data_IF_524156277416
#
_entry.id   IF_524156277416
#
_cell.length_a   1.000
_cell.length_b   1.000
_cell.length_c   1.000
_cell.angle_alpha   90.00
_cell.angle_beta   90.00
_cell.angle_gamma   90.00
#
_symmetry.space_group_name_H-M   'P 1'
#
loop_
_entity.id
_entity.type
_entity.pdbx_description
1 polymer ?
#
# COMPACT_ATOMS: atom_id res chain seq x y z
N UNK A 1 15.97 -4.20 22.05
CA UNK A 1 14.23 -4.32 20.79
C UNK A 1 14.99 -4.53 19.77
N UNK A 2 14.28 -5.18 19.12
CA UNK A 2 14.96 -5.88 17.51
C UNK A 2 13.62 -4.78 16.54
N UNK A 3 14.49 -3.68 15.72
CA UNK A 3 13.69 -3.10 14.84
C UNK A 3 13.20 -3.68 13.93
N UNK A 4 13.80 -5.52 13.78
CA UNK A 4 13.39 -5.85 12.11
C UNK A 4 11.96 -6.21 11.60
N UNK A 5 11.95 -5.60 10.36
CA UNK A 5 10.88 -5.93 9.35
C UNK A 5 9.90 -7.23 8.90
N UNK A 6 11.48 -7.99 8.82
CA UNK A 6 11.46 -9.03 8.07
C UNK A 6 10.24 -9.86 8.43
N UNK A 7 9.67 -10.05 9.31
CA UNK A 7 8.88 -11.18 9.67
C UNK A 7 7.36 -10.64 10.40
N UNK A 8 7.43 -9.08 10.05
CA UNK A 8 5.98 -8.53 10.13
C UNK A 8 4.75 -8.94 9.45
N UNK A 9 3.70 -9.12 9.87
CA UNK A 9 2.46 -9.48 9.32
C UNK A 9 1.67 -8.03 9.39
N UNK A 10 2.01 -6.90 9.94
CA UNK A 10 1.16 -5.53 10.10
C UNK A 10 2.03 -4.70 9.68
N UNK A 11 2.30 -3.64 9.13
CA UNK A 11 2.96 -2.83 9.28
C UNK A 11 2.41 -1.67 9.30
N UNK A 12 1.95 -0.82 10.26
CA UNK A 12 1.72 0.76 10.00
C UNK A 12 2.36 1.51 9.78
N UNK A 13 2.12 2.46 9.21
CA UNK A 13 3.32 4.14 8.50
C UNK A 13 1.98 5.44 9.35
N UNK A 14 2.23 5.82 10.20
CA UNK A 14 2.30 6.74 11.10
C UNK A 14 2.66 7.87 10.82
N UNK A 15 2.20 9.40 11.08
CA UNK A 15 3.12 10.63 10.99
C UNK A 15 1.92 11.66 10.58
N UNK A 16 2.10 12.56 10.50
CA UNK A 16 1.73 14.17 10.18
C UNK A 16 1.30 14.22 8.81
N UNK A 17 -0.08 15.33 8.49
CA UNK A 17 -0.51 15.20 7.07
C UNK A 17 0.25 15.20 6.20
N UNK A 18 0.27 15.17 4.95
CA UNK A 18 1.25 15.71 3.73
C UNK A 18 2.55 14.56 4.11
N UNK A 19 2.79 14.49 4.91
CA UNK A 19 4.30 13.27 4.83
C UNK A 19 4.63 12.42 4.16
N UNK A 20 3.54 11.95 3.27
CA UNK A 20 3.94 10.88 1.76
C UNK A 20 3.17 9.29 2.80
N UNK A 21 2.66 9.43 3.75
CA UNK A 21 2.02 8.30 4.63
C UNK A 21 1.44 7.13 2.95
N UNK A 22 0.80 7.49 2.08
CA UNK A 22 -0.41 6.85 1.34
C UNK A 22 0.78 6.28 0.12
N UNK A 23 1.46 7.28 -0.23
CA UNK A 23 2.24 6.70 -1.68
C UNK A 23 3.54 5.88 -0.19
N UNK A 24 3.84 6.20 0.49
CA UNK A 24 4.52 4.82 0.87
C UNK A 24 4.17 3.44 1.22
N UNK A 25 2.68 3.71 1.58
CA UNK A 25 2.22 2.31 2.04
C UNK A 25 1.77 1.61 0.89
N UNK A 26 1.52 2.52 -0.67
CA UNK A 26 1.59 1.77 -1.84
C UNK A 26 2.69 1.03 -2.63
N UNK A 27 3.74 2.24 -2.23
CA UNK A 27 4.64 1.62 -2.63
C UNK A 27 5.44 0.33 -2.44
N UNK A 28 5.47 0.29 -1.26
CA UNK A 28 5.47 -1.41 0.01
C UNK A 28 4.97 -2.26 -0.36
N UNK A 29 3.76 -1.81 -0.71
CA UNK A 29 2.51 -2.98 -0.78
C UNK A 29 2.61 -3.07 -2.46
N UNK A 30 2.91 -2.77 -3.37
CA UNK A 30 3.58 -3.31 -4.88
C UNK A 30 5.30 -3.75 -4.60
N UNK A 31 5.83 -3.54 -3.95
CA UNK A 31 6.93 -4.07 -3.79
C UNK A 31 7.44 -5.34 -2.90
N UNK A 32 6.33 -5.57 -1.69
CA UNK A 32 6.15 -7.06 -1.49
C UNK A 32 5.38 -7.65 -2.29
N UNK A 33 4.14 -7.09 -2.94
CA UNK A 33 3.89 -8.07 -3.94
C UNK A 33 3.95 -8.62 -4.57
N UNK A 34 5.22 -7.89 -5.54
CA UNK A 34 6.11 -7.98 -6.71
C UNK A 34 7.22 -9.16 -6.04
N UNK A 35 7.44 -9.55 -5.09
CA UNK A 35 8.16 -10.24 -3.92
C UNK A 35 7.39 -11.44 -3.43
N UNK A 36 6.34 -11.68 -3.79
CA UNK A 36 5.21 -13.00 -4.05
C UNK A 36 4.53 -12.95 -2.51
N UNK A 37 4.53 -11.87 -1.81
CA UNK A 37 3.95 -11.68 -0.70
C UNK A 37 2.08 -11.22 -1.05
N UNK A 38 1.32 -12.46 -0.29
CA UNK A 38 -0.55 -11.83 -0.71
C UNK A 38 -0.35 -10.57 0.35
N UNK A 39 -0.49 -9.63 -0.40
CA UNK A 39 -0.52 -8.25 0.13
C UNK A 39 -1.92 -6.93 0.11
N UNK A 40 -1.54 -6.77 1.51
CA UNK A 40 -3.25 -5.84 1.55
C UNK A 40 -2.53 -4.31 1.52
N UNK A 41 -3.28 -3.49 0.92
CA UNK A 41 -3.03 -1.93 1.39
C UNK A 41 -4.27 -1.19 1.73
N UNK A 42 -4.07 -0.65 2.66
CA UNK A 42 -5.59 -0.18 3.31
C UNK A 42 -4.99 1.26 3.89
N UNK A 43 -6.21 1.94 3.08
CA UNK A 43 -5.72 3.31 4.05
C UNK A 43 -7.10 3.68 5.03
N UNK A 44 -7.35 4.56 6.04
CA UNK A 44 -8.19 4.84 6.86
C UNK A 44 -8.52 6.35 6.55
N UNK A 45 -8.63 6.82 5.73
CA UNK A 45 -9.18 8.19 4.82
C UNK A 45 -9.53 7.62 3.80
N UNK A 46 -10.76 8.29 2.87
CA UNK A 46 -11.32 8.19 1.61
C UNK A 46 -10.89 7.23 0.71
N UNK A 47 -11.00 6.03 0.40
CA UNK A 47 -10.40 5.44 -0.37
C UNK A 47 -9.66 5.89 -1.75
N UNK A 48 -9.61 7.03 -2.31
CA UNK A 48 -9.57 8.40 -2.90
C UNK A 48 -7.97 8.29 -3.11
N UNK A 49 -7.57 8.52 -2.31
CA UNK A 49 -5.93 8.84 -1.98
C UNK A 49 -4.62 7.67 -2.41
N UNK A 50 -5.66 6.35 -2.09
CA UNK A 50 -4.68 5.33 -2.35
C UNK A 50 -4.98 5.03 -3.99
N UNK A 51 -6.51 5.19 -4.42
CA UNK A 51 -5.95 4.96 -6.04
C UNK A 51 -5.38 6.19 -6.69
N UNK A 52 -5.26 6.99 -6.11
CA UNK A 52 -4.81 8.11 -6.53
C UNK A 52 -3.11 7.91 -7.16
N UNK A 53 -2.74 7.69 -5.80
CA UNK A 53 -1.40 7.28 -5.74
C UNK A 53 -0.86 5.61 -6.52
N UNK A 54 -2.17 5.00 -6.75
CA UNK A 54 -1.85 3.59 -7.53
C UNK A 54 -2.37 3.92 -9.25
N UNK A 55 -2.56 4.92 -9.06
CA UNK A 55 -2.91 5.49 -10.85
C UNK A 55 -4.38 5.07 -11.44
N UNK A 56 -5.09 4.24 -9.90
CA UNK A 56 -6.60 3.98 -10.38
C UNK A 56 -7.52 5.29 -10.30
N UNK A 57 -8.49 5.18 -11.75
CA UNK A 57 -9.76 5.77 -11.67
C UNK A 57 -10.92 5.58 -11.04
N UNK A 58 -11.68 4.18 -10.81
CA UNK A 58 -12.50 3.59 -9.47
C UNK A 58 -11.96 3.04 -9.02
N UNK A 59 -12.03 3.18 -7.55
CA UNK A 59 -12.24 2.64 -6.05
C UNK A 59 -13.07 2.71 -5.70
N UNK A 60 -13.96 1.43 -5.11
CA UNK A 60 -14.45 1.33 -4.22
C UNK A 60 -14.39 0.59 -3.08
N UNK A 61 -15.39 0.62 -1.58
CA UNK A 61 -14.74 1.25 -0.60
C UNK A 61 -14.72 -1.06 -0.38
N UNK A 62 -14.27 -1.42 -1.43
CA UNK A 62 -14.61 -3.02 -1.57
C UNK A 62 -12.89 -3.16 -1.83
N UNK A 63 -12.52 -5.07 -1.55
CA UNK A 63 -11.06 -5.39 -2.02
C UNK A 63 -11.03 -5.49 -3.32
N UNK A 64 -10.01 -4.80 -3.88
CA UNK A 64 -10.12 -4.99 -5.61
C UNK A 64 -8.79 -5.64 -5.37
N UNK A 65 -8.36 -6.98 -5.96
CA UNK A 65 -7.50 -7.77 -6.83
C UNK A 65 -6.92 -7.02 -7.80
N UNK A 66 -5.54 -6.42 -7.77
CA UNK A 66 -4.63 -5.97 -8.82
C UNK A 66 -3.46 -7.34 -8.98
N UNK A 67 -3.83 -6.88 -10.79
CA UNK A 67 -2.10 -7.54 -11.23
C UNK A 67 -1.15 -7.12 -10.69
N UNK A 68 0.09 -7.84 -10.51
CA UNK A 68 1.71 -6.68 -10.56
C UNK A 68 1.33 -5.56 -12.01
N UNK A 69 1.64 -4.24 -11.84
CA UNK A 69 2.23 -3.67 -13.19
C UNK A 69 3.45 -4.23 -13.62
N UNK A 70 3.14 -4.49 -14.83
CA UNK A 70 4.46 -4.73 -16.04
C UNK A 70 5.07 -3.30 -15.82
N UNK A 71 6.35 -3.80 -15.51
CA UNK A 71 7.61 -2.45 -15.26
C UNK A 71 8.32 -3.39 -16.95
N UNK A 72 8.82 -2.27 -17.20
CA UNK A 72 9.78 -2.72 -18.48
C UNK A 72 11.30 -3.17 -17.78
#
# INVERSE_FOLDING_TARGET
MSWDLKDKKIILIGGPGGVGKTTLAAALGVSLGLRGYRTLVLTVDPARRLAQALGFKDFAQSIKKVSAPEYP
#
